data_IF_117511790060
#
_entry.id   IF_117511790060
#
_cell.length_a   1.000
_cell.length_b   1.000
_cell.length_c   1.000
_cell.angle_alpha   90.00
_cell.angle_beta   90.00
_cell.angle_gamma   90.00
#
_symmetry.space_group_name_H-M   'P 1'
#
loop_
_entity.id
_entity.type
_entity.pdbx_description
1 polymer ?
#
# COMPACT_ATOMS: atom_id res chain seq x y z
N UNK A 1 1.80 -7.60 8.46
CA UNK A 1 0.62 -8.23 9.41
C UNK A 1 0.28 -7.51 10.01
N UNK A 2 0.35 -6.28 10.76
CA UNK A 2 -1.02 -5.62 11.63
C UNK A 2 -2.09 -5.43 10.50
N UNK A 3 -1.70 -4.82 9.56
CA UNK A 3 -3.32 -4.37 8.76
C UNK A 3 -4.35 -5.50 8.59
N UNK A 4 -3.33 -6.61 7.53
CA UNK A 4 -4.45 -7.72 7.60
C UNK A 4 -5.19 -8.39 8.92
N UNK A 5 -4.73 -8.32 9.93
CA UNK A 5 -5.16 -8.92 11.40
C UNK A 5 -6.25 -7.98 11.68
N UNK A 6 -5.92 -6.27 11.66
CA UNK A 6 -7.38 -5.69 11.80
C UNK A 6 -8.39 -5.66 10.81
N UNK A 7 -7.98 -6.03 9.48
CA UNK A 7 -9.26 -5.26 8.28
C UNK A 7 -9.50 -6.52 7.61
N UNK A 8 -9.05 -7.91 8.27
CA UNK A 8 -9.33 -8.72 7.65
C UNK A 8 -9.94 -10.03 8.46
N UNK A 9 -10.30 -11.16 8.22
CA UNK A 9 -10.70 -12.41 9.33
C UNK A 9 -10.27 -13.77 8.30
N UNK A 10 -10.27 -14.73 9.22
CA UNK A 10 -9.65 -15.84 8.39
C UNK A 10 -10.82 -16.00 7.39
N UNK A 11 -9.95 -16.82 6.02
CA UNK A 11 -10.55 -17.03 4.85
C UNK A 11 -10.70 -15.84 3.93
N UNK A 12 -11.23 -14.92 4.61
CA UNK A 12 -10.95 -13.58 3.85
C UNK A 12 -9.85 -13.56 2.37
N UNK A 13 -10.62 -13.16 1.33
CA UNK A 13 -9.82 -12.53 0.17
C UNK A 13 -8.61 -11.66 0.14
N UNK A 14 -7.33 -11.60 0.36
CA UNK A 14 -6.08 -10.47 0.13
C UNK A 14 -5.59 -10.40 -1.29
N UNK A 15 -6.07 -9.38 -1.62
CA UNK A 15 -5.34 -9.24 -3.00
C UNK A 15 -3.81 -8.17 -3.10
N UNK A 16 -3.26 -8.36 -3.55
CA UNK A 16 -1.73 -7.17 -3.74
C UNK A 16 -1.48 -6.98 -5.21
N UNK A 17 -1.90 -6.20 -5.98
CA UNK A 17 -2.06 -5.94 -7.54
C UNK A 17 -0.32 -5.79 -8.05
N UNK A 18 0.51 -5.47 -7.14
CA UNK A 18 2.07 -5.29 -7.41
C UNK A 18 2.87 -5.82 -6.59
N UNK A 19 3.08 -7.04 -6.06
CA UNK A 19 3.50 -7.92 -5.35
C UNK A 19 4.23 -7.83 -5.17
N UNK A 20 5.53 -8.06 -6.09
CA UNK A 20 7.18 -7.79 -6.02
C UNK A 20 7.33 -9.45 -5.69
N UNK A 21 8.01 -9.35 -4.00
CA UNK A 21 8.69 -10.70 -3.58
C UNK A 21 7.74 -11.45 -3.10
N UNK A 22 6.52 -11.13 -2.83
CA UNK A 22 5.47 -11.96 -2.90
C UNK A 22 5.10 -11.13 -0.71
N UNK A 23 5.91 -11.08 -0.22
CA UNK A 23 5.35 -10.35 1.36
C UNK A 23 4.06 -10.78 2.13
N UNK A 24 3.17 -9.84 0.93
CA UNK A 24 1.47 -9.73 1.56
C UNK A 24 0.70 -11.11 1.05
N UNK A 25 1.86 -12.22 -0.23
CA UNK A 25 1.21 -13.16 -0.18
C UNK A 25 1.16 -14.24 0.95
N UNK A 26 2.61 -14.27 1.95
CA UNK A 26 3.02 -15.05 3.08
C UNK A 26 2.30 -14.46 4.15
N UNK A 27 2.23 -13.83 4.31
CA UNK A 27 1.69 -13.02 5.29
C UNK A 27 -0.24 -13.27 5.36
N UNK A 28 -0.51 -13.04 4.67
CA UNK A 28 -2.06 -13.89 4.66
C UNK A 28 -2.29 -14.84 4.42
N UNK A 29 -1.06 -15.89 4.22
CA UNK A 29 -0.85 -17.72 4.65
C UNK A 29 -0.96 -17.70 6.01
N UNK A 30 0.10 -16.99 6.53
CA UNK A 30 0.22 -17.40 7.51
C UNK A 30 -0.82 -16.72 8.42
N UNK A 31 -1.93 -15.83 8.32
CA UNK A 31 -3.02 -15.89 9.27
C UNK A 31 -4.15 -16.17 8.84
N UNK A 32 -4.16 -17.86 7.95
CA UNK A 32 -4.70 -18.22 7.33
C UNK A 32 -5.46 -17.41 6.75
N UNK A 33 -5.40 -16.64 5.68
CA UNK A 33 -6.20 -15.91 4.67
C UNK A 33 -5.92 -16.52 3.38
N UNK A 34 -6.97 -16.39 2.27
CA UNK A 34 -6.76 -16.34 0.84
C UNK A 34 -5.71 -15.29 0.29
N UNK A 35 -4.95 -15.95 -0.79
CA UNK A 35 -4.21 -14.78 -1.12
C UNK A 35 -3.91 -14.93 -2.53
N UNK A 36 -3.97 -13.47 -3.25
CA UNK A 36 -3.82 -14.06 -4.83
C UNK A 36 -2.67 -12.36 -4.77
N UNK A 37 -1.76 -12.71 -5.66
CA UNK A 37 -0.66 -11.51 -5.89
C UNK A 37 -0.53 -11.61 -7.47
N UNK A 38 -0.50 -10.10 -7.85
CA UNK A 38 -0.33 -10.25 -9.20
C UNK A 38 1.08 -8.65 -9.50
N UNK A 39 2.10 -9.27 -10.86
CA UNK A 39 2.83 -8.25 -11.24
C UNK A 39 3.04 -8.14 -12.21
N UNK A 40 3.74 -7.19 -12.81
CA UNK A 40 3.70 -7.40 -14.74
C UNK A 40 5.09 -8.18 -14.73
N UNK A 41 6.02 -8.37 -14.22
CA UNK A 41 7.25 -9.45 -14.01
C UNK A 41 7.05 -10.38 -12.65
N UNK A 42 6.60 -11.63 -12.53
CA UNK A 42 6.27 -12.05 -11.47
C UNK A 42 7.68 -12.94 -10.93
N UNK A 43 8.07 -12.70 -10.06
CA UNK A 43 9.23 -13.01 -9.29
C UNK A 43 9.41 -14.82 -8.51
N UNK A 44 7.73 -15.21 -8.75
CA UNK A 44 7.76 -16.74 -7.38
C UNK A 44 6.02 -16.74 -8.65
N UNK A 45 5.98 -18.48 -8.28
CA UNK A 45 5.14 -19.03 -9.46
C UNK A 45 3.71 -19.36 -9.13
N UNK A 46 3.69 -18.59 -7.17
CA UNK A 46 2.28 -18.47 -7.20
C UNK A 46 1.98 -16.63 -7.24
N UNK A 47 2.70 -16.36 -8.28
CA UNK A 47 2.62 -14.88 -8.39
C UNK A 47 1.91 -14.74 -9.84
N UNK A 48 1.12 -14.39 -9.81
CA UNK A 48 0.07 -14.44 -11.40
C UNK A 48 0.30 -13.01 -12.40
N UNK A 49 0.89 -13.12 -13.64
CA UNK A 49 1.18 -12.09 -14.29
C UNK A 49 -0.03 -11.41 -14.90
N UNK A 50 0.28 -9.84 -14.07
CA UNK A 50 -0.87 -9.33 -14.26
C UNK A 50 -0.54 -7.30 -14.54
N UNK A 51 -1.40 -6.93 -14.96
CA UNK A 51 -1.33 -5.24 -14.89
C UNK A 51 -1.93 -5.21 -13.90
N UNK A 52 -1.90 -4.26 -13.04
CA UNK A 52 -2.41 -3.58 -12.10
C UNK A 52 -3.44 -2.83 -12.30
N UNK A 53 -3.56 -2.22 -13.55
CA UNK A 53 -4.45 -1.47 -14.36
C UNK A 53 -5.63 -2.28 -15.34
N UNK A 54 -5.54 -3.76 -14.82
CA UNK A 54 -6.48 -4.97 -15.32
C UNK A 54 -6.30 -5.91 -14.50
N UNK A 55 -6.72 -6.17 -13.52
CA UNK A 55 -6.37 -7.47 -12.82
C UNK A 55 -7.79 -8.89 -13.01
N UNK A 56 -7.24 -9.56 -13.56
CA UNK A 56 -8.58 -10.70 -13.58
C UNK A 56 -8.91 -11.43 -13.26
N UNK A 57 -9.47 -10.80 -12.00
CA UNK A 57 -10.11 -11.00 -11.04
C UNK A 57 -11.61 -10.50 -11.29
N UNK A 58 -12.95 -11.36 -10.48
CA UNK A 58 -14.08 -10.62 -11.16
C UNK A 58 -14.39 -9.27 -10.01
N UNK A 59 -15.51 -8.05 -10.11
CA UNK A 59 -15.92 -7.34 -9.45
C UNK A 59 -16.23 -7.98 -7.97
N UNK A 60 -15.90 -6.81 -7.13
CA UNK A 60 -15.90 -6.94 -5.39
C UNK A 60 -15.98 -8.81 -4.92
N UNK A 61 -14.65 -9.06 -5.59
CA UNK A 61 -13.95 -10.21 -5.34
C UNK A 61 -13.06 -10.13 -3.75
N UNK A 62 -12.16 -9.00 -4.13
CA UNK A 62 -11.79 -8.79 -2.73
C UNK A 62 -12.29 -8.38 -1.41
N UNK A 63 -11.56 -9.12 -0.12
CA UNK A 63 -12.00 -9.07 0.92
C UNK A 63 -11.09 -7.83 1.86
N UNK A 64 -9.82 -7.55 0.94
CA UNK A 64 -8.91 -7.03 1.37
C UNK A 64 -7.46 -5.98 -0.02
N UNK A 65 -7.46 -5.33 -0.32
CA UNK A 65 -6.26 -5.19 -0.93
C UNK A 65 -5.25 -4.29 -0.36
N UNK A 66 -4.13 -4.59 -0.42
CA UNK A 66 -2.64 -4.31 -0.37
C UNK A 66 -1.96 -3.61 -1.75
N UNK A 67 -1.59 -2.01 -1.70
CA UNK A 67 -0.79 -1.99 -2.49
C UNK A 67 0.27 -1.13 -2.14
N UNK A 68 1.70 -1.71 -2.37
CA UNK A 68 2.80 -0.53 -2.57
C UNK A 68 3.26 -0.39 -3.86
N UNK A 69 2.72 0.88 -4.59
CA UNK A 69 3.46 0.80 -5.65
C UNK A 69 4.75 1.98 -6.00
N UNK A 70 5.14 1.59 -7.36
CA UNK A 70 6.37 2.62 -7.65
C UNK A 70 6.87 3.30 -7.33
N UNK A 71 7.93 4.36 -6.88
CA UNK A 71 7.11 5.97 -5.79
C UNK A 71 7.94 6.60 -7.25
N UNK A 72 7.82 6.76 -8.68
CA UNK A 72 8.34 6.92 -9.44
C UNK A 72 9.72 6.41 -9.90
N UNK A 73 10.62 6.54 -11.03
CA UNK A 73 11.80 6.14 -12.00
C UNK A 73 12.63 6.00 -11.53
N UNK A 74 12.98 6.32 -10.03
CA UNK A 74 14.33 6.12 -9.07
C UNK A 74 14.65 4.93 -9.18
N UNK A 75 14.11 3.90 -8.94
CA UNK A 75 14.68 2.59 -9.16
C UNK A 75 13.89 1.69 -10.72
N UNK A 76 15.00 1.33 -11.35
CA UNK A 76 14.70 0.36 -12.60
C UNK A 76 13.77 -0.60 -11.93
N UNK A 77 12.68 -0.88 -12.90
CA UNK A 77 11.94 -2.05 -11.72
C UNK A 77 11.71 -3.13 -12.89
N UNK A 78 11.22 -2.97 -14.21
CA UNK A 78 11.04 -4.17 -15.28
C UNK A 78 11.55 -3.41 -16.46
N UNK A 79 11.88 -2.20 -17.06
CA UNK A 79 12.13 -2.36 -18.16
C UNK A 79 11.32 -2.14 -19.42
N UNK A 80 10.03 -2.13 -18.77
CA UNK A 80 8.94 -2.78 -19.59
C UNK A 80 8.12 -1.16 -19.67
N UNK A 81 7.32 -0.93 -20.99
CA UNK A 81 6.93 0.41 -21.58
C UNK A 81 5.57 0.22 -20.71
N UNK A 82 4.81 -0.70 -20.04
CA UNK A 82 3.62 -0.74 -19.74
C UNK A 82 4.34 -0.68 -17.84
N UNK A 83 5.29 -0.49 -17.48
CA UNK A 83 5.50 -0.37 -16.27
C UNK A 83 5.50 0.83 -15.19
N UNK A 84 5.00 0.74 -14.30
CA UNK A 84 4.20 2.33 -14.35
C UNK A 84 5.76 2.85 -13.60
N UNK A 85 6.45 2.04 -12.65
CA UNK A 85 7.20 2.32 -11.98
C UNK A 85 8.65 2.98 -12.95
N UNK A 86 8.45 2.70 -14.76
CA UNK A 86 9.13 3.67 -15.59
C UNK A 86 8.94 5.15 -15.28
N UNK A 87 7.73 5.13 -15.17
CA UNK A 87 7.01 6.46 -15.12
C UNK A 87 7.47 7.33 -14.23
N UNK A 88 8.21 9.07 -14.63
CA UNK A 88 8.50 10.08 -13.53
C UNK A 88 6.83 10.88 -13.20
N UNK A 89 7.29 10.46 -11.47
CA UNK A 89 6.00 11.30 -10.92
C UNK A 89 6.28 12.72 -11.22
N UNK A 90 7.12 13.39 -12.21
CA UNK A 90 7.17 15.03 -12.12
C UNK A 90 6.31 15.21 -13.29
N UNK A 91 5.65 14.11 -13.94
CA UNK A 91 4.54 14.00 -15.07
C UNK A 91 3.20 13.34 -14.88
N UNK A 92 2.35 14.11 -16.15
CA UNK A 92 0.83 13.54 -15.43
C UNK A 92 0.99 11.87 -15.75
N UNK A 93 1.76 11.45 -16.69
CA UNK A 93 1.60 10.14 -17.15
C UNK A 93 1.63 8.89 -15.78
N UNK A 94 2.31 9.21 -14.54
CA UNK A 94 3.02 8.24 -13.73
C UNK A 94 0.80 8.35 -12.98
N UNK A 95 0.71 9.90 -12.86
CA UNK A 95 -0.85 9.65 -11.68
C UNK A 95 -1.73 9.40 -12.97
N UNK A 96 -1.65 9.53 -13.95
CA UNK A 96 -3.30 8.82 -14.85
C UNK A 96 -2.95 7.25 -14.72
N UNK A 97 -1.85 6.75 -14.72
CA UNK A 97 -1.60 5.14 -14.63
C UNK A 97 -1.67 4.70 -13.23
N UNK A 98 -1.69 5.54 -11.46
CA UNK A 98 -2.36 5.22 -10.77
C UNK A 98 -3.71 5.41 -10.45
N UNK A 99 -4.24 6.48 -11.26
CA UNK A 99 -5.76 6.43 -11.38
C UNK A 99 -6.57 5.40 -11.76
N UNK A 100 -6.07 4.97 -12.89
CA UNK A 100 -6.77 3.15 -13.56
C UNK A 100 -6.50 2.35 -12.43
N UNK A 101 -4.96 2.60 -11.85
CA UNK A 101 -4.93 0.88 -10.27
C UNK A 101 -6.03 1.34 -9.27
N UNK A 102 -6.17 2.34 -9.14
CA UNK A 102 -6.62 3.17 -8.09
C UNK A 102 -8.41 2.74 -7.97
N UNK A 103 -8.67 3.03 -9.44
CA UNK A 103 -10.33 2.59 -10.49
C UNK A 103 -10.42 0.39 -9.75
N UNK A 104 -9.29 0.30 -10.78
CA UNK A 104 -9.38 -1.17 -10.49
C UNK A 104 -9.30 -1.61 -9.50
N UNK A 105 -8.57 -1.54 -8.11
CA UNK A 105 -8.79 -1.97 -6.88
C UNK A 105 -10.16 -1.50 -6.55
N UNK A 106 -11.01 -0.60 -6.91
CA UNK A 106 -12.18 -0.38 -6.21
C UNK A 106 -13.25 -1.50 -6.72
N UNK A 107 -12.69 -1.37 -8.06
CA UNK A 107 -13.60 -2.42 -8.87
C UNK A 107 -13.92 -3.62 -8.40
N UNK A 108 -12.59 -4.39 -8.11
CA UNK A 108 -12.39 -5.69 -7.67
C UNK A 108 -12.65 -5.91 -5.79
N UNK A 109 -12.70 -4.76 -5.04
CA UNK A 109 -13.14 -4.51 -3.47
C UNK A 109 -14.24 -4.71 -3.52
N UNK A 110 -14.66 -5.66 -2.89
CA UNK A 110 -16.50 -5.60 -1.81
C UNK A 110 -16.35 -4.37 -1.19
N UNK A 111 -17.78 -3.65 -1.59
CA UNK A 111 -18.56 -2.74 -1.10
C UNK A 111 -18.10 -3.44 0.94
N UNK A 112 -18.18 -2.15 2.29
CA UNK A 112 -18.28 -2.34 2.82
C UNK A 112 -16.70 -3.07 3.83
N UNK A 113 -15.70 -2.65 3.07
CA UNK A 113 -14.26 -3.49 2.80
C UNK A 113 -12.89 -1.97 2.98
N UNK A 114 -12.18 -2.58 3.19
CA UNK A 114 -10.70 -2.01 3.47
C UNK A 114 -10.38 -2.34 2.17
N UNK A 115 -8.98 -1.13 1.87
CA UNK A 115 -7.62 -1.35 1.20
C UNK A 115 -7.09 -0.57 1.79
N UNK A 116 -5.06 -0.51 1.40
CA UNK A 116 -4.40 0.00 1.81
C UNK A 116 -3.31 0.33 1.21
N UNK A 117 -2.80 1.29 1.05
CA UNK A 117 -1.89 1.99 0.09
C UNK A 117 -0.49 2.48 1.13
N UNK A 118 0.65 2.04 0.38
CA UNK A 118 1.83 2.41 1.27
C UNK A 118 2.55 3.13 0.26
N UNK A 119 2.98 4.72 0.35
CA UNK A 119 3.67 4.86 -0.57
C UNK A 119 5.05 6.40 0.49
N UNK A 120 6.41 6.71 -0.49
CA UNK A 120 6.57 7.81 0.02
C UNK A 120 6.90 8.67 -1.16
N UNK A 121 6.63 9.68 -0.52
CA UNK A 121 7.20 11.02 -1.27
C UNK A 121 8.59 11.10 -2.13
N UNK A 122 8.86 11.72 -2.74
CA UNK A 122 9.94 11.62 -3.91
C UNK A 122 11.11 12.65 -3.88
N UNK A 123 12.39 12.41 -3.75
CA UNK A 123 13.20 13.89 -4.26
C UNK A 123 14.07 13.51 -4.81
N UNK A 124 14.62 14.08 -5.82
CA UNK A 124 16.27 13.82 -6.24
C UNK A 124 16.67 15.45 -6.66
N UNK A 125 17.87 14.91 -6.84
CA UNK A 125 18.89 16.26 -6.42
C UNK A 125 18.88 16.86 -7.89
N UNK A 126 18.22 18.41 -7.77
CA UNK A 126 18.14 19.33 -9.33
C UNK A 126 16.27 18.96 -9.73
N UNK A 127 15.60 18.28 -9.29
CA UNK A 127 14.43 18.09 -9.17
C UNK A 127 13.57 18.25 -8.21
N UNK A 128 12.61 19.16 -8.64
CA UNK A 128 11.04 19.70 -7.66
C UNK A 128 10.89 18.64 -6.80
N UNK A 129 10.51 18.83 -5.67
CA UNK A 129 9.67 17.88 -4.55
C UNK A 129 8.62 17.46 -5.23
N UNK A 130 8.12 15.74 -4.76
CA UNK A 130 7.38 15.42 -5.63
C UNK A 130 6.65 14.74 -4.10
N UNK A 131 5.38 14.97 -3.88
CA UNK A 131 4.37 15.22 -2.65
C UNK A 131 4.09 13.57 -3.77
N UNK A 132 4.01 12.83 -3.73
CA UNK A 132 3.43 11.75 -4.12
C UNK A 132 2.04 10.45 -3.14
N UNK A 133 2.67 10.92 -2.12
CA UNK A 133 1.65 10.88 -1.17
C UNK A 133 0.05 11.71 -0.99
N UNK A 134 0.38 12.48 -1.12
CA UNK A 134 -0.96 13.92 -1.12
C UNK A 134 -1.79 13.67 -2.69
N UNK A 135 -0.92 13.65 -3.60
CA UNK A 135 -1.94 13.43 -4.92
C UNK A 135 -2.64 12.34 -5.23
N UNK A 136 -2.23 10.71 -4.58
CA UNK A 136 -2.52 9.61 -4.75
C UNK A 136 -3.81 9.47 -3.37
N UNK A 137 -3.47 10.41 -2.45
CA UNK A 137 -4.52 10.05 -1.12
C UNK A 137 -5.43 11.38 -1.39
N UNK A 138 -5.27 12.21 -2.64
CA UNK A 138 -6.46 12.78 -3.32
C UNK A 138 -7.67 12.51 -4.56
N UNK A 139 -6.31 11.36 -4.74
CA UNK A 139 -7.36 10.56 -5.87
C UNK A 139 -8.30 9.27 -5.11
N UNK A 140 -7.63 8.22 -4.45
CA UNK A 140 -8.03 7.51 -3.28
C UNK A 140 -9.35 8.33 -3.37
N UNK A 141 -9.31 9.16 -2.49
CA UNK A 141 -10.61 9.95 -1.96
C UNK A 141 -11.88 10.24 -3.07
N UNK A 142 -11.51 9.79 -3.73
CA UNK A 142 -12.74 10.24 -5.06
C UNK A 142 -13.15 8.71 -5.03
N UNK A 143 -12.61 7.72 -4.74
CA UNK A 143 -13.11 6.16 -4.97
C UNK A 143 -13.39 5.78 -3.39
N UNK A 144 -13.21 5.99 -2.49
CA UNK A 144 -13.02 5.45 -0.85
C UNK A 144 -13.12 7.07 0.35
N UNK A 145 -13.67 6.10 1.20
CA UNK A 145 -13.80 7.20 2.50
C UNK A 145 -12.51 6.67 3.33
N UNK A 146 -11.84 8.10 3.76
CA UNK A 146 -10.44 8.15 4.32
C UNK A 146 -10.70 7.30 6.07
N UNK A 147 -10.26 6.70 6.22
CA UNK A 147 -10.02 5.64 7.76
C UNK A 147 -9.01 6.07 8.23
N UNK A 148 -8.01 6.28 8.18
CA UNK A 148 -6.47 6.74 8.56
C UNK A 148 -5.23 7.02 7.95
N UNK A 149 -4.46 7.88 8.49
CA UNK A 149 -3.44 8.04 7.62
C UNK A 149 -2.22 8.39 8.75
N UNK A 150 -1.38 6.93 8.32
CA UNK A 150 0.20 6.62 9.42
C UNK A 150 1.29 6.69 9.07
N UNK A 151 1.79 7.71 9.74
CA UNK A 151 3.12 7.63 9.44
C UNK A 151 4.38 6.19 9.75
N UNK A 152 4.78 5.46 7.97
CA UNK A 152 5.58 4.63 8.86
C UNK A 152 6.88 4.93 9.15
N UNK A 153 7.57 5.03 10.02
CA UNK A 153 8.84 5.58 10.46
C UNK A 153 9.91 4.35 9.85
N UNK A 154 10.45 4.57 9.18
CA UNK A 154 11.67 3.82 8.97
C UNK A 154 13.12 3.88 9.78
N UNK A 155 13.17 2.17 10.04
CA UNK A 155 14.31 1.94 10.78
C UNK A 155 15.69 1.36 9.63
N UNK A 156 16.20 2.18 9.30
CA UNK A 156 16.90 1.85 8.53
C UNK A 156 18.93 2.35 9.23
N UNK A 157 19.77 2.17 8.74
CA UNK A 157 20.45 2.17 9.24
C UNK A 157 21.94 3.61 8.82
N UNK A 158 20.90 3.60 6.97
CA UNK A 158 21.39 4.84 6.13
C UNK A 158 21.26 6.04 7.23
N UNK A 159 19.66 6.26 7.62
CA UNK A 159 19.15 7.21 8.08
C UNK A 159 20.17 7.60 9.70
N UNK A 160 20.65 6.92 10.43
CA UNK A 160 21.88 6.88 11.30
C UNK A 160 23.00 7.22 10.81
N UNK A 161 23.57 7.96 9.54
CA UNK A 161 24.73 8.25 9.49
C UNK A 161 25.05 9.40 9.18
N UNK A 162 25.78 10.36 10.47
CA UNK A 162 26.07 11.60 11.01
C UNK A 162 26.19 12.18 9.18
N UNK A 163 26.37 12.25 7.96
CA UNK A 163 27.14 12.84 6.66
C UNK A 163 25.76 13.30 6.63
N UNK A 164 24.60 12.72 6.00
CA UNK A 164 23.55 12.75 5.81
C UNK A 164 22.81 14.03 6.90
N UNK A 165 23.24 14.07 8.03
CA UNK A 165 22.80 15.19 8.81
C UNK A 165 23.21 16.70 8.44
N UNK A 166 24.98 16.54 8.56
CA UNK A 166 25.78 17.41 7.84
C UNK A 166 24.94 18.46 6.54
N UNK A 167 25.11 17.24 5.43
CA UNK A 167 24.25 17.55 4.15
C UNK A 167 22.93 18.38 4.52
N UNK A 168 22.00 18.02 4.87
CA UNK A 168 20.63 18.59 5.35
C UNK A 168 20.65 19.98 6.08
N UNK A 169 21.86 20.34 7.14
CA UNK A 169 22.08 21.24 7.66
C UNK A 169 22.61 22.18 6.49
N UNK A 170 23.52 21.86 5.86
CA UNK A 170 24.49 22.93 4.73
C UNK A 170 23.80 22.97 3.24
N UNK A 171 22.80 22.22 3.07
CA UNK A 171 21.56 22.63 2.14
C UNK A 171 20.45 22.79 2.21
N UNK A 172 20.07 22.88 3.57
CA UNK A 172 18.72 23.10 4.31
C UNK A 172 17.57 22.80 3.34
N UNK A 173 17.62 21.18 4.41
CA UNK A 173 16.52 20.69 3.82
C UNK A 173 16.19 19.77 5.52
N UNK A 174 14.92 19.02 5.06
CA UNK A 174 14.77 18.04 6.00
C UNK A 174 14.51 16.69 5.89
N UNK A 175 15.34 15.83 6.65
CA UNK A 175 15.26 13.97 6.68
C UNK A 175 13.93 13.35 6.90
N UNK A 176 13.56 12.82 5.72
CA UNK A 176 12.17 12.35 5.49
C UNK A 176 12.31 10.85 6.04
N UNK A 177 11.83 10.27 7.34
CA UNK A 177 12.26 9.33 7.46
C UNK A 177 10.95 8.11 8.04
N UNK A 178 10.03 8.10 6.80
CA UNK A 178 8.70 8.02 6.93
C UNK A 178 8.05 7.61 5.47
N UNK A 179 7.24 6.92 5.57
CA UNK A 179 6.68 6.84 4.89
C UNK A 179 4.40 6.72 4.62
N UNK A 180 3.97 6.81 3.92
CA UNK A 180 2.27 6.92 4.63
C UNK A 180 2.22 5.58 4.11
N UNK A 181 1.26 5.26 4.91
CA UNK A 181 0.12 4.22 4.94
C UNK A 181 -0.97 4.80 5.03
N UNK A 182 -2.30 4.63 3.94
CA UNK A 182 -3.10 5.24 3.84
C UNK A 182 -4.29 4.01 4.04
N UNK A 183 -5.33 4.03 5.16
CA UNK A 183 -6.48 3.12 4.97
C UNK A 183 -7.33 3.60 4.65
N UNK A 184 -8.31 3.00 3.69
CA UNK A 184 -9.31 3.53 3.02
C UNK A 184 -10.58 2.68 3.11
N UNK A 185 -11.38 2.92 2.81
CA UNK A 185 -12.73 2.40 3.05
C UNK A 185 -13.87 2.17 1.79
N UNK A 186 -13.99 1.18 1.05
CA UNK A 186 -15.15 1.33 0.23
C UNK A 186 -16.61 1.08 0.90
N UNK A 187 -17.32 2.02 0.69
CA UNK A 187 -18.80 2.28 1.21
C UNK A 187 -19.47 1.35 0.47
N UNK A 188 -20.42 0.71 1.01
CA UNK A 188 -21.83 0.26 0.57
C UNK A 188 -22.78 1.48 0.04
N UNK A 189 -23.53 1.31 -0.85
CA UNK A 189 -24.25 2.25 -1.10
C UNK A 189 -25.53 3.06 -0.37
N UNK A 190 -25.01 4.41 0.19
CA UNK A 190 -25.47 4.96 1.11
C UNK A 190 -25.35 4.84 2.08
N UNK A 191 -24.08 4.09 2.24
CA UNK A 191 -22.91 3.50 3.77
C UNK A 191 -22.13 4.89 4.16
N UNK A 192 -22.10 5.27 5.20
CA UNK A 192 -20.63 6.50 5.36
C UNK A 192 -19.26 5.55 5.54
N UNK A 193 -18.29 6.04 6.21
CA UNK A 193 -17.56 5.69 6.44
C UNK A 193 -17.55 5.05 8.07
N UNK A 194 -17.29 4.08 8.75
CA UNK A 194 -17.48 3.35 9.75
C UNK A 194 -16.66 4.43 10.97
N UNK A 195 -17.15 5.10 11.83
CA UNK A 195 -16.83 5.54 12.80
C UNK A 195 -16.34 5.07 14.10
N UNK A 196 -17.39 4.12 14.20
CA UNK A 196 -16.67 3.29 15.28
C UNK A 196 -15.87 1.80 15.14
N UNK A 197 -14.90 1.83 15.98
CA UNK A 197 -13.67 1.03 15.97
C UNK A 197 -13.83 -0.08 17.22
N UNK A 198 -15.26 -1.00 17.34
CA UNK A 198 -15.23 -1.96 18.01
C UNK A 198 -15.21 -3.13 17.66
N UNK A 199 -14.97 -3.50 16.14
CA UNK A 199 -14.56 -4.48 16.25
C UNK A 199 -12.45 -4.64 15.68
N UNK A 200 -12.30 -3.62 16.29
CA UNK A 200 -10.65 -3.23 16.88
C UNK A 200 -10.27 -4.12 18.29
N UNK A 201 -11.54 -3.97 18.79
CA UNK A 201 -10.97 -4.27 20.41
C UNK A 201 -11.00 -5.69 20.51
N UNK A 202 -12.02 -6.83 19.76
CA UNK A 202 -11.92 -7.69 19.44
C UNK A 202 -10.43 -8.84 19.15
N UNK A 203 -10.16 -7.85 18.24
CA UNK A 203 -8.71 -7.94 17.72
C UNK A 203 -7.71 -7.56 18.88
N UNK A 204 -7.62 -6.53 19.52
CA UNK A 204 -6.82 -6.18 20.51
C UNK A 204 -6.69 -7.22 21.36
N UNK A 205 -7.73 -7.92 22.08
CA UNK A 205 -7.81 -8.74 23.06
C UNK A 205 -7.23 -10.33 22.57
N UNK A 206 -7.29 -10.45 20.96
CA UNK A 206 -6.97 -11.78 20.56
C UNK A 206 -5.28 -11.01 20.56
N UNK A 207 -4.80 -10.27 20.20
CA UNK A 207 -3.08 -9.58 20.29
C UNK A 207 -3.09 -10.09 21.22
N UNK A 208 -3.48 -9.41 22.67
CA UNK A 208 -2.80 -9.74 23.81
C UNK A 208 -2.82 -10.99 24.49
N UNK A 209 -3.93 -11.69 24.11
CA UNK A 209 -3.91 -12.93 24.25
C UNK A 209 -2.88 -13.92 23.68
N UNK A 210 -2.28 -13.81 22.50
CA UNK A 210 -1.39 -14.46 22.00
C UNK A 210 0.24 -13.57 22.01
N UNK A 211 0.11 -12.86 22.59
CA UNK A 211 1.70 -12.13 23.57
C UNK A 211 2.00 -12.69 24.87
N UNK A 212 1.06 -12.88 25.64
CA UNK A 212 1.00 -13.76 27.03
C UNK A 212 1.20 -15.15 26.90
N UNK A 213 1.04 -15.99 25.91
CA UNK A 213 1.62 -16.88 25.06
C UNK A 213 3.21 -17.45 24.73
N UNK A 214 3.68 -16.07 24.04
CA UNK A 214 5.14 -16.34 24.06
C UNK A 214 6.22 -16.28 24.74
N UNK A 215 5.67 -15.80 26.02
CA UNK A 215 6.53 -15.18 27.12
C UNK A 215 6.33 -16.75 28.10
N UNK A 216 6.13 -17.35 27.91
CA UNK A 216 5.91 -18.87 28.95
C UNK A 216 6.87 -20.33 28.45
#
# INVERSE_FOLDING_TARGET
>A
WNLLKRYTKRKDLVVDPMCGSGTTIDVARDLERRALGYDLAPSRKDIFRADARKIPLEDEKADFVFVDPPYSDHIRYSGKPECIGELSAEGDAYYLAMEQVISEINRILRPGRYMALYVSDSWEKGKPFMPIGFYLLQMLSQHFGIVDIIAVIRHNGKLMRNHWHTAAVEHNYYLRGFNYLFIMYKPAAGERVPQDRREADEIAEEIEARAVHKDG
#
